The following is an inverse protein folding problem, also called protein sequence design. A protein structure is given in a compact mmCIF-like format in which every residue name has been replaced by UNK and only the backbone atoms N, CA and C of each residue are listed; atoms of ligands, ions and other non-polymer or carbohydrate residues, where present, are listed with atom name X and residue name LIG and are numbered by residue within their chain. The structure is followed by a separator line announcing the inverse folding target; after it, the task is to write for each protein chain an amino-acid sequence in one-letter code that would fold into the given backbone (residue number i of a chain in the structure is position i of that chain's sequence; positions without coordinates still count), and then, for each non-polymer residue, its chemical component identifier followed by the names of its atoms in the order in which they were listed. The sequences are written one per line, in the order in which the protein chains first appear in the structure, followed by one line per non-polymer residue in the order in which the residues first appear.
data_IF_847041030303
#
_entry.id   IF_847041030303
#
_cell.length_a   1.000
_cell.length_b   1.000
_cell.length_c   1.000
_cell.angle_alpha   90.00
_cell.angle_beta   90.00
_cell.angle_gamma   90.00
#
_symmetry.space_group_name_H-M   'P 1'
#
loop_
_entity.id
_entity.type
_entity.pdbx_description
1 polymer ?
#
# COMPACT_ATOMS: atom_id res chain seq x y z
N UNK A 1 -2.92 8.88 -22.51
CA UNK A 1 -3.80 9.66 -21.37
C UNK A 1 -2.86 9.96 -20.86
N UNK A 2 -2.71 10.98 -19.79
CA UNK A 2 -2.12 11.92 -18.86
C UNK A 2 -3.17 11.28 -17.57
N UNK A 3 -2.51 10.35 -16.85
CA UNK A 3 -2.86 10.08 -15.46
C UNK A 3 -2.67 11.17 -14.65
N UNK A 4 -4.47 11.39 -14.56
CA UNK A 4 -4.03 12.87 -13.31
C UNK A 4 -3.98 12.28 -12.19
N UNK A 5 -3.08 12.97 -11.33
CA UNK A 5 -2.76 12.69 -10.07
C UNK A 5 -3.54 13.06 -8.74
N UNK A 6 -4.06 12.61 -7.81
CA UNK A 6 -4.78 12.80 -6.71
C UNK A 6 -4.49 14.20 -5.99
N UNK A 7 -3.14 14.77 -6.16
CA UNK A 7 -3.34 16.06 -5.97
C UNK A 7 -3.74 17.17 -7.27
N UNK A 8 -3.82 17.13 -8.07
CA UNK A 8 -4.20 17.66 -9.40
C UNK A 8 -5.81 18.00 -9.19
N UNK A 9 -6.70 17.25 -7.97
CA UNK A 9 -7.84 17.22 -7.71
C UNK A 9 -8.03 17.56 -6.55
N UNK A 10 -7.12 17.47 -5.52
CA UNK A 10 -7.02 17.94 -4.29
C UNK A 10 -5.69 18.15 -3.48
N UNK A 11 -5.22 18.97 -3.64
CA UNK A 11 -3.84 19.76 -2.99
C UNK A 11 -3.15 18.98 -2.00
N UNK A 12 -4.05 18.43 -1.37
CA UNK A 12 -3.93 18.15 0.27
C UNK A 12 -3.30 16.50 0.04
N UNK A 13 -3.48 15.75 -1.38
CA UNK A 13 -3.10 14.65 -2.07
C UNK A 13 -1.91 14.59 -2.26
N UNK A 14 -1.10 15.05 -1.74
CA UNK A 14 0.43 14.96 -2.51
C UNK A 14 1.24 13.20 -2.31
N UNK A 15 2.15 13.25 -3.33
CA UNK A 15 2.67 11.56 -3.31
C UNK A 15 3.58 11.24 -2.16
N UNK A 16 4.14 12.22 -1.59
CA UNK A 16 4.70 12.28 -0.12
C UNK A 16 3.58 11.69 0.60
N UNK A 17 2.47 12.62 1.01
CA UNK A 17 1.42 12.04 2.24
C UNK A 17 0.92 10.43 1.84
N UNK A 18 0.70 10.56 0.55
CA UNK A 18 -0.18 9.04 0.26
C UNK A 18 0.79 7.82 0.14
N UNK A 19 2.09 8.44 0.10
CA UNK A 19 3.10 7.08 0.50
C UNK A 19 3.59 6.61 1.94
N UNK A 20 3.55 8.12 2.95
CA UNK A 20 3.55 7.47 3.83
C UNK A 20 2.12 6.62 4.71
N UNK A 21 0.90 7.17 3.80
CA UNK A 21 0.00 6.44 4.60
C UNK A 21 -0.46 4.99 3.78
N UNK A 22 0.44 4.97 2.87
CA UNK A 22 0.22 3.45 1.87
C UNK A 22 1.25 2.60 2.35
N UNK A 23 2.80 2.79 2.52
CA UNK A 23 3.63 2.23 3.37
C UNK A 23 3.07 1.60 4.61
N UNK A 24 2.61 2.38 5.56
CA UNK A 24 1.87 1.96 7.01
C UNK A 24 0.91 0.98 6.75
N UNK A 25 0.16 1.01 5.71
CA UNK A 25 -0.76 0.16 5.56
C UNK A 25 0.04 -1.28 5.19
N UNK A 26 0.63 -1.18 3.82
CA UNK A 26 1.93 -2.22 3.34
C UNK A 26 2.30 -3.06 4.06
N UNK A 27 2.78 -2.54 5.64
CA UNK A 27 3.97 -2.78 6.59
C UNK A 27 3.10 -3.90 7.31
N UNK A 28 1.77 -3.35 7.88
CA UNK A 28 0.68 -4.28 8.62
C UNK A 28 0.02 -5.76 7.89
N UNK A 29 0.66 -5.05 6.41
CA UNK A 29 -0.18 -6.35 6.01
C UNK A 29 0.87 -7.55 5.94
N UNK A 30 2.24 -7.14 6.06
CA UNK A 30 3.22 -8.65 5.89
C UNK A 30 3.57 -8.75 7.50
N UNK A 31 3.57 -7.78 8.41
CA UNK A 31 3.87 -8.23 9.75
C UNK A 31 2.70 -8.87 10.22
N UNK A 32 1.49 -9.02 9.73
CA UNK A 32 0.19 -10.02 10.29
C UNK A 32 0.80 -11.26 9.25
N UNK A 33 1.06 -10.95 8.23
CA UNK A 33 1.19 -12.53 7.51
C UNK A 33 2.69 -13.22 8.62
N UNK A 34 3.75 -12.38 9.13
CA UNK A 34 4.92 -12.65 9.60
C UNK A 34 4.24 -13.12 10.98
N UNK A 35 3.71 -12.70 11.76
CA UNK A 35 3.18 -13.17 13.06
C UNK A 35 2.02 -14.11 13.06
N UNK A 36 1.22 -14.46 12.07
CA UNK A 36 0.47 -15.36 12.08
C UNK A 36 0.57 -16.70 11.23
N UNK A 37 1.64 -17.06 11.47
CA UNK A 37 2.02 -18.42 10.86
C UNK A 37 1.75 -19.73 11.63
N UNK A 38 0.85 -19.81 12.19
CA UNK A 38 0.58 -21.35 13.20
C UNK A 38 -0.52 -21.89 12.46
N UNK A 39 -0.60 -23.31 12.41
CA UNK A 39 -1.57 -24.27 11.87
C UNK A 39 -3.05 -23.84 12.43
N UNK A 40 -3.13 -23.24 13.26
CA UNK A 40 -4.28 -22.92 13.65
C UNK A 40 -4.53 -21.23 13.57
N UNK A 41 -4.26 -20.74 12.31
CA UNK A 41 -4.60 -19.92 12.01
C UNK A 41 -5.41 -19.27 10.79
N UNK A 42 -6.56 -19.16 10.51
CA UNK A 42 -7.56 -19.11 9.22
C UNK A 42 -7.39 -17.59 8.73
N UNK A 43 -7.78 -18.05 7.16
CA UNK A 43 -7.93 -16.88 6.55
C UNK A 43 -8.94 -15.41 7.02
N UNK A 44 -9.66 -15.85 8.13
CA UNK A 44 -10.59 -15.09 8.93
C UNK A 44 -9.72 -15.13 9.83
N UNK A 45 -9.03 -15.58 10.91
CA UNK A 45 -8.29 -14.22 11.37
C UNK A 45 -7.58 -13.73 11.49
N UNK A 46 -6.57 -14.60 10.19
CA UNK A 46 -5.73 -13.37 9.57
C UNK A 46 -6.19 -11.95 9.19
N UNK A 47 -6.94 -11.91 8.13
CA UNK A 47 -7.74 -11.13 7.62
C UNK A 47 -8.47 -9.77 8.81
N UNK A 48 -9.02 -10.81 9.56
CA UNK A 48 -9.21 -9.47 10.77
C UNK A 48 -8.25 -8.97 11.79
N UNK A 49 -7.59 -9.52 11.75
CA UNK A 49 -6.20 -8.96 12.65
C UNK A 49 -5.48 -7.99 11.65
N UNK A 50 -5.28 -8.34 10.60
CA UNK A 50 -4.72 -7.31 9.45
C UNK A 50 -5.52 -6.14 9.28
N UNK A 51 -6.62 -6.49 9.48
CA UNK A 51 -7.90 -5.08 9.20
C UNK A 51 -7.50 -3.88 10.46
N UNK A 52 -8.08 -4.78 11.71
CA UNK A 52 -7.54 -3.99 12.83
C UNK A 52 -6.54 -3.63 13.09
N UNK A 53 -5.15 -4.26 12.91
CA UNK A 53 -3.79 -3.34 13.05
C UNK A 53 -3.43 -1.96 12.48
N UNK A 54 -4.37 -2.65 10.79
CA UNK A 54 -4.13 -1.14 9.67
C UNK A 54 -4.90 -0.07 10.54
N UNK A 55 -6.02 -0.34 10.96
CA UNK A 55 -6.67 0.84 11.66
C UNK A 55 -6.20 1.49 12.69
N UNK A 56 -5.84 0.62 13.38
CA UNK A 56 -5.04 1.06 14.90
C UNK A 56 -3.70 1.26 14.45
N UNK A 57 -3.00 0.98 13.43
CA UNK A 57 -1.61 2.51 12.70
C UNK A 57 -2.03 3.70 12.32
N UNK A 58 -3.22 3.46 11.53
CA UNK A 58 -3.31 4.93 11.28
C UNK A 58 -3.91 5.56 12.26
N UNK A 59 -4.81 5.39 13.21
CA UNK A 59 -5.04 6.24 14.52
C UNK A 59 -3.95 6.96 14.91
N UNK A 60 -2.98 5.59 15.27
CA UNK A 60 -1.01 6.39 15.56
C UNK A 60 -0.88 7.44 14.81
N UNK A 61 -0.87 7.46 13.75
CA UNK A 61 -0.29 8.08 12.31
C UNK A 61 -0.78 9.64 12.44
N UNK A 62 -2.35 9.50 13.06
CA UNK A 62 -3.08 11.20 13.37
C UNK A 62 -2.39 11.62 14.41
N UNK A 63 -2.00 10.81 15.65
CA UNK A 63 -0.88 11.83 16.34
C UNK A 63 0.24 11.97 16.13
N UNK A 64 0.77 11.90 15.21
CA UNK A 64 2.45 11.37 14.66
C UNK A 64 2.21 12.50 13.53
N UNK A 65 1.44 13.03 12.75
CA UNK A 65 0.94 13.58 11.80
C UNK A 65 0.12 14.79 11.68
N UNK A 66 0.52 16.33 12.10
CA UNK A 66 -0.41 17.42 12.09
C UNK A 66 -1.20 17.22 10.61
N UNK A 67 -1.19 16.78 9.64
CA UNK A 67 -2.18 16.89 8.52
C UNK A 67 -2.95 15.66 8.50
N UNK A 68 -3.01 15.06 9.08
CA UNK A 68 -3.69 13.82 9.16
C UNK A 68 -4.24 13.59 10.24
N UNK A 69 -5.81 13.44 10.28
CA UNK A 69 -6.89 13.51 11.15
C UNK A 69 -7.94 12.52 11.01
N UNK A 70 -7.80 12.23 12.62
CA UNK A 70 -9.54 11.47 12.94
C UNK A 70 -11.27 11.60 12.97
N UNK A 71 -11.64 11.36 11.52
CA UNK A 71 -13.07 12.18 11.96
C UNK A 71 -13.96 11.34 12.76
N UNK A 72 -14.24 9.74 11.96
CA UNK A 72 -15.09 8.73 12.52
C UNK A 72 -14.11 7.42 13.31
N UNK A 73 -13.87 7.56 14.65
CA UNK A 73 -12.99 6.45 15.06
C UNK A 73 -13.60 5.21 15.17
N UNK A 74 -14.66 4.84 14.68
CA UNK A 74 -15.99 3.57 14.51
C UNK A 74 -14.85 2.41 13.48
N UNK A 75 -15.41 1.10 13.95
CA UNK A 75 -14.70 0.57 12.70
C UNK A 75 -14.95 0.94 11.16
N UNK A 76 -15.40 1.86 10.80
CA UNK A 76 -15.84 1.97 9.73
C UNK A 76 -14.45 3.13 9.04
N UNK A 77 -13.76 3.70 10.35
CA UNK A 77 -12.90 5.19 9.91
C UNK A 77 -12.33 5.64 9.33
N UNK A 78 -13.12 6.81 9.10
CA UNK A 78 -13.22 8.00 8.40
C UNK A 78 -12.01 8.85 9.19
N UNK A 79 -11.18 9.15 8.01
CA UNK A 79 -10.00 9.76 8.35
C UNK A 79 -9.99 10.99 7.25
N UNK A 80 -8.78 12.21 7.28
CA UNK A 80 -8.72 13.06 6.65
C UNK A 80 -7.27 13.97 6.72
N UNK A 81 -6.94 14.19 5.33
CA UNK A 81 -5.96 14.71 5.05
C UNK A 81 -5.96 15.82 4.71
N UNK A 82 -5.56 16.92 5.88
CA UNK A 82 -6.13 18.39 5.98
C UNK A 82 -7.40 19.14 5.69
N UNK A 83 -8.22 18.53 5.79
CA UNK A 83 -10.06 17.95 5.70
C UNK A 83 -10.02 17.05 5.19
N UNK A 84 -9.86 17.09 4.26
CA UNK A 84 -10.31 16.04 2.35
C UNK A 84 -10.32 14.32 3.59
N UNK A 85 -11.50 14.26 3.44
CA UNK A 85 -12.05 12.77 3.66
C UNK A 85 -11.39 11.63 3.03
N UNK A 86 -11.05 10.09 3.48
CA UNK A 86 -10.82 9.18 2.86
C UNK A 86 -10.85 8.27 3.83
N UNK A 87 -11.14 6.82 3.34
CA UNK A 87 -11.21 5.38 3.88
C UNK A 87 -10.78 4.45 3.21
N UNK A 88 -9.71 3.28 4.30
CA UNK A 88 -9.22 2.36 3.62
C UNK A 88 -10.24 1.54 3.20
N UNK A 89 -10.21 -0.18 2.73
CA UNK A 89 -10.53 -0.83 2.38
C UNK A 89 -9.92 -2.29 2.08
N UNK A 90 -10.08 -3.33 2.01
CA UNK A 90 -9.13 -4.73 1.38
C UNK A 90 -10.36 -4.96 0.38
N UNK A 91 -10.06 -5.04 -0.70
CA UNK A 91 -10.74 -5.28 -2.32
C UNK A 91 -10.02 -5.03 -3.30
N UNK A 92 -10.82 -5.28 -4.08
CA UNK A 92 -10.22 -4.83 -5.88
C UNK A 92 -10.69 -3.68 -6.25
N UNK A 93 -9.97 -2.77 -6.77
CA UNK A 93 -10.53 -1.57 -7.09
C UNK A 93 -11.63 -1.26 -8.29
N UNK A 94 -11.11 -1.92 -9.07
CA UNK A 94 -11.52 -2.53 -11.00
C UNK A 94 -13.08 -2.92 -10.40
N UNK A 95 -13.46 -4.33 -9.91
CA UNK A 95 -14.09 -5.21 -9.47
C UNK A 95 -14.52 -5.49 -7.70
N UNK A 96 -14.97 -4.74 -7.19
CA UNK A 96 -14.93 -4.18 -5.33
C UNK A 96 -16.45 -5.71 -5.68
N UNK A 97 -15.49 -6.54 -4.15
CA UNK A 97 -16.57 -7.35 -4.35
C UNK A 97 -17.03 -6.96 -3.02
N UNK A 98 -17.17 -6.08 -2.04
CA UNK A 98 -17.68 -5.73 -1.22
C UNK A 98 -18.55 -4.34 -1.33
N UNK A 99 -20.11 -4.28 -1.48
CA UNK A 99 -20.59 -3.08 -1.52
C UNK A 99 -19.75 -1.85 -0.17
N UNK A 100 -19.22 -2.37 0.74
CA UNK A 100 -19.09 -1.51 1.62
C UNK A 100 -17.75 -0.60 1.27
N UNK A 101 -17.13 -1.18 0.24
CA UNK A 101 -15.59 -0.61 -0.23
C UNK A 101 -16.12 1.10 -1.03
N UNK A 102 -17.30 0.72 -1.82
CA UNK A 102 -17.42 1.99 -2.21
C UNK A 102 -18.37 2.45 -1.95
N UNK A 103 -19.54 2.38 -1.38
CA UNK A 103 -20.45 3.17 -0.29
C UNK A 103 -19.70 3.41 0.56
N UNK A 104 -21.04 5.05 0.63
CA UNK A 104 -20.72 6.28 1.40
C UNK A 104 -21.38 5.99 2.95
N UNK A 105 -20.75 6.74 3.77
CA UNK A 105 -21.89 6.35 5.16
C UNK A 105 -22.22 7.26 5.32
N UNK A 106 -23.44 7.91 6.16
CA UNK A 106 -23.88 9.10 6.46
C UNK A 106 -22.84 9.65 7.40
N UNK A 107 -22.01 9.48 8.18
CA UNK A 107 -20.92 10.08 8.76
C UNK A 107 -19.64 10.28 8.05
N UNK A 108 -19.39 9.89 6.89
CA UNK A 108 -18.54 10.10 5.29
C UNK A 108 -19.23 11.01 4.56
N UNK A 109 -20.68 11.49 4.37
CA UNK A 109 -21.35 12.15 3.48
C UNK A 109 -21.24 13.60 4.23
N UNK A 110 -21.52 13.57 5.11
CA UNK A 110 -21.51 15.09 6.33
C UNK A 110 -19.69 15.28 5.64
N UNK A 111 -18.97 14.87 5.95
CA UNK A 111 -17.89 14.94 5.80
C UNK A 111 -17.27 15.63 4.16
N UNK A 112 -17.82 15.20 3.54
CA UNK A 112 -17.40 15.29 1.85
C UNK A 112 -18.18 16.33 2.01
N UNK A 113 -19.42 17.03 1.99
CA UNK A 113 -20.17 17.83 2.22
C UNK A 113 -19.81 18.91 2.75
N UNK A 114 -18.89 18.96 3.87
CA UNK A 114 -18.10 20.01 4.66
C UNK A 114 -17.03 20.27 3.68
N UNK A 115 -16.03 19.52 3.23
CA UNK A 115 -15.21 19.78 2.76
C UNK A 115 -15.43 20.31 1.54
N UNK A 116 -16.53 19.91 0.96
CA UNK A 116 -16.80 20.47 -0.96
C UNK A 116 -17.51 22.20 -0.41
N UNK A 117 -17.90 22.42 0.73
CA UNK A 117 -18.50 23.42 0.73
C UNK A 117 -17.14 24.81 1.61
N UNK A 118 -16.27 23.73 2.28
CA UNK A 118 -15.11 24.67 2.64
C UNK A 118 -14.03 24.86 0.75
N UNK A 119 -13.74 24.36 0.28
CA UNK A 119 -13.82 24.34 -1.34
C UNK A 119 -13.91 25.23 -1.61
N UNK A 120 -15.69 25.12 -2.20
CA UNK A 120 -16.53 25.86 -3.12
C UNK A 120 -16.75 27.48 -1.96
N UNK A 121 -16.15 27.22 -0.94
CA UNK A 121 -15.88 28.91 -0.05
C UNK A 121 -14.96 29.74 -0.41
N UNK A 122 -13.53 28.80 -0.94
CA UNK A 122 -12.47 29.35 -1.37
C UNK A 122 -12.44 29.60 -2.78
N UNK A 123 -13.75 29.25 -3.70
CA UNK A 123 -13.90 29.26 -5.12
C UNK A 123 -14.93 30.17 -5.80
N UNK A 124 -15.42 31.19 -5.30
CA UNK A 124 -16.64 32.46 -5.58
C UNK A 124 -17.11 32.08 -7.17
N UNK A 125 -17.30 31.02 -7.28
CA UNK A 125 -17.15 30.88 -8.89
C UNK A 125 -18.80 30.02 -8.88
N UNK A 126 -19.79 30.75 -9.15
CA UNK A 126 -21.33 30.14 -9.16
C UNK A 126 -21.35 29.61 -10.88
N UNK A 127 -22.09 28.48 -10.49
CA UNK A 127 -22.27 27.68 -11.69
C UNK A 127 -22.80 25.93 -11.33
N UNK A 128 -24.76 26.62 -11.00
CA UNK A 128 -25.55 25.42 -10.73
C UNK A 128 -25.34 24.27 -11.21
N UNK A 129 -24.34 24.03 -12.47
CA UNK A 129 -24.97 22.56 -12.74
C UNK A 129 -23.41 21.98 -13.59
N UNK A 130 -23.01 21.44 -12.23
CA UNK A 130 -21.81 20.29 -12.29
C UNK A 130 -22.43 18.63 -12.45
N UNK A 131 -22.60 18.72 -13.67
CA UNK A 131 -22.40 16.81 -14.03
C UNK A 131 -21.34 15.84 -12.81
N UNK A 132 -22.46 15.63 -11.91
CA UNK A 132 -22.09 14.64 -11.19
C UNK A 132 -21.51 13.42 -11.43
N UNK A 133 -21.15 13.14 -13.37
CA UNK A 133 -20.51 12.08 -13.43
C UNK A 133 -18.95 11.88 -13.75
N UNK A 134 -18.43 13.25 -13.50
CA UNK A 134 -17.05 13.60 -13.69
C UNK A 134 -16.77 14.04 -12.62
N UNK A 135 -16.82 14.68 -11.73
CA UNK A 135 -16.16 15.27 -10.60
C UNK A 135 -16.01 13.66 -9.37
N UNK A 136 -14.43 14.07 -9.02
CA UNK A 136 -14.40 12.68 -7.57
C UNK A 136 -15.50 13.10 -6.61
N UNK A 137 -15.97 12.28 -5.65
CA UNK A 137 -17.10 12.72 -4.81
C UNK A 137 -16.32 12.00 -3.53
N UNK A 138 -15.55 10.84 -4.09
CA UNK A 138 -14.86 10.34 -2.65
C UNK A 138 -14.04 9.59 -2.62
N UNK A 139 -12.71 9.69 -2.10
CA UNK A 139 -11.65 9.06 -1.77
C UNK A 139 -11.19 7.66 -1.42
N UNK A 140 -10.61 6.44 -1.58
CA UNK A 140 -10.33 5.72 -1.10
C UNK A 140 -8.60 4.69 -1.35
N UNK A 141 -8.32 4.14 -0.09
CA UNK A 141 -7.48 3.31 -0.29
C UNK A 141 -7.71 2.28 -0.15
N UNK A 142 -7.59 1.57 -1.60
CA UNK A 142 -7.70 0.01 -1.44
C UNK A 142 -6.38 -1.22 -1.00
N UNK A 143 -6.15 -2.09 -0.60
CA UNK A 143 -5.54 -3.20 0.00
C UNK A 143 -6.18 -4.03 -0.95
N UNK A 144 -5.13 -4.35 -2.01
CA UNK A 144 -5.15 -5.34 -3.01
C UNK A 144 -4.68 -6.71 -2.19
N UNK A 145 -4.88 -7.69 -2.78
CA UNK A 145 -4.18 -9.17 -2.57
C UNK A 145 -4.21 -9.81 -3.77
N UNK A 146 -2.42 -9.69 -4.39
CA UNK A 146 -2.35 -10.63 -5.42
C UNK A 146 -2.15 -11.84 -4.94
N UNK A 147 -3.19 -12.92 -5.04
CA UNK A 147 -2.74 -14.02 -4.63
C UNK A 147 -2.12 -14.55 -6.18
N UNK A 148 -0.92 -14.89 -5.99
CA UNK A 148 -0.07 -15.76 -7.21
C UNK A 148 -0.22 -17.29 -6.67
N UNK A 149 -0.72 -17.86 -7.56
CA UNK A 149 -1.13 -19.52 -7.47
C UNK A 149 0.04 -20.19 -7.37
N UNK A 150 1.18 -20.09 -7.92
CA UNK A 150 2.41 -20.53 -8.29
C UNK A 150 3.15 -20.37 -6.72
N UNK A 151 3.41 -19.50 -6.09
CA UNK A 151 3.83 -19.09 -4.98
C UNK A 151 3.30 -18.91 -3.69
N UNK A 152 3.34 -19.56 -2.18
CA UNK A 152 2.38 -19.28 -1.46
C UNK A 152 2.66 -17.92 -0.36
N UNK A 153 3.35 -17.26 -1.26
CA UNK A 153 3.52 -15.82 -0.76
C UNK A 153 2.25 -14.98 -1.12
N UNK A 154 2.08 -14.49 -0.44
CA UNK A 154 0.55 -13.14 -0.53
C UNK A 154 1.57 -11.87 -1.23
N UNK A 155 1.32 -11.25 -2.28
CA UNK A 155 1.63 -9.79 -2.33
C UNK A 155 0.44 -9.11 -2.26
N UNK A 156 0.76 -8.07 -2.06
CA UNK A 156 0.01 -6.77 -1.32
C UNK A 156 0.71 -5.48 -2.31
N UNK A 157 -0.58 -5.00 -2.87
CA UNK A 157 -0.20 -3.46 -3.54
C UNK A 157 -1.33 -2.58 -2.97
N UNK A 158 -0.88 -1.41 -3.12
CA UNK A 158 -1.96 -0.20 -2.34
C UNK A 158 -2.14 0.80 -3.52
N UNK A 159 -3.13 0.83 -4.08
CA UNK A 159 -4.01 1.71 -4.68
C UNK A 159 -4.58 2.65 -3.96
N UNK A 160 -4.60 4.30 -3.91
CA UNK A 160 -5.30 5.42 -3.53
C UNK A 160 -5.90 6.18 -5.11
N UNK A 161 -7.44 5.62 -4.60
CA UNK A 161 -8.64 5.87 -5.87
C UNK A 161 -9.73 7.14 -5.35
N UNK A 162 -9.88 7.75 -7.02
CA UNK A 162 -10.89 8.92 -6.45
C UNK A 162 -11.99 8.38 -7.26
N UNK A 163 -13.34 7.96 -6.83
CA UNK A 163 -14.64 8.01 -7.21
C UNK A 163 -15.26 9.22 -7.72
N UNK A 164 -16.24 9.63 -8.82
CA UNK A 164 -17.41 9.73 -8.99
C UNK A 164 -18.24 8.97 -8.24
N UNK A 165 -20.00 9.91 -8.57
CA UNK A 165 -20.87 9.66 -7.88
C UNK A 165 -21.38 8.16 -7.85
N UNK A 166 -21.13 7.29 -9.12
CA UNK A 166 -21.44 6.40 -9.62
C UNK A 166 -20.56 5.38 -9.61
N UNK A 167 -19.53 5.01 -8.41
CA UNK A 167 -18.61 4.23 -8.52
C UNK A 167 -17.29 4.03 -9.65
N UNK A 168 -17.55 4.81 -10.20
CA UNK A 168 -16.48 5.08 -11.48
C UNK A 168 -15.26 5.66 -11.35
N UNK A 169 -13.87 4.92 -11.05
CA UNK A 169 -13.11 5.37 -10.49
C UNK A 169 -11.99 6.69 -11.56
N UNK A 170 -12.15 7.44 -11.33
CA UNK A 170 -11.61 9.00 -12.40
C UNK A 170 -9.94 9.00 -12.12
N UNK A 171 -9.47 9.04 -10.67
CA UNK A 171 -8.01 9.21 -10.52
C UNK A 171 -7.60 8.20 -9.86
N UNK A 172 -6.51 6.99 -10.35
CA UNK A 172 -5.82 5.99 -9.41
C UNK A 172 -4.13 5.90 -9.91
N UNK A 173 -3.72 6.81 -8.27
CA UNK A 173 -2.81 6.47 -7.57
C UNK A 173 -1.96 4.82 -7.08
N UNK A 174 -1.27 4.50 -7.24
CA UNK A 174 -0.59 3.64 -6.92
C UNK A 174 1.03 3.32 -6.45
N UNK A 175 0.91 2.57 -5.13
CA UNK A 175 2.28 2.84 -4.04
C UNK A 175 3.48 2.03 -4.55
N UNK A 176 3.44 1.39 -5.55
CA UNK A 176 4.69 0.75 -6.42
C UNK A 176 5.21 1.76 -7.25
N UNK A 177 4.69 2.53 -8.15
CA UNK A 177 4.88 3.49 -9.18
C UNK A 177 5.54 4.83 -8.09
N UNK A 178 5.38 4.96 -6.95
CA UNK A 178 5.83 5.63 -6.69
C UNK A 178 7.41 5.04 -4.88
N UNK A 179 6.99 3.81 -5.14
CA UNK A 179 8.15 3.62 -4.41
C UNK A 179 9.39 3.46 -4.92
N UNK A 180 10.50 4.43 -4.80
CA UNK A 180 11.61 4.35 -5.46
C UNK A 180 12.26 2.90 -4.72
N UNK A 181 12.76 2.56 -5.97
CA UNK A 181 13.77 1.05 -5.82
C UNK A 181 14.63 1.71 -5.26
N UNK A 182 14.66 2.49 -4.18
CA UNK A 182 16.57 2.62 -3.77
C UNK A 182 17.39 1.61 -3.67
N UNK A 183 17.90 0.67 -4.22
CA UNK A 183 19.03 -0.18 -4.23
C UNK A 183 19.58 -0.01 -6.16
N UNK A 184 19.98 1.60 -5.83
CA UNK A 184 21.14 1.68 -7.15
C UNK A 184 22.55 1.05 -6.04
N UNK A 185 23.34 0.76 -6.90
CA UNK A 185 24.61 0.14 -6.08
C UNK A 185 25.21 1.73 -6.61
N UNK A 186 25.71 2.44 -5.29
CA UNK A 186 26.15 4.10 -6.37
C UNK A 186 27.96 3.79 -6.40
N UNK A 187 28.37 2.52 -6.28
CA UNK A 187 29.86 2.42 -7.02
C UNK A 187 29.65 1.86 -8.23
N UNK A 188 30.47 3.36 -8.89
CA UNK A 188 31.08 2.57 -10.18
C UNK A 188 32.54 2.45 -10.25
N UNK A 189 33.12 2.24 -9.01
CA UNK A 189 34.25 2.18 -9.17
C UNK A 189 34.42 0.38 -8.74
N UNK A 190 34.63 -0.14 -9.86
CA UNK A 190 35.00 -2.06 -10.04
C UNK A 190 36.42 -1.67 -8.90
N UNK A 191 36.70 -2.66 -7.72
CA UNK A 191 38.44 -2.33 -7.24
C UNK A 191 38.97 -3.65 -8.61
N UNK A 192 40.25 -3.13 -8.98
CA UNK A 192 41.01 -3.65 -10.18
C UNK A 192 41.16 -4.77 -9.79
N UNK A 193 40.74 -6.24 -10.30
CA UNK A 193 41.27 -7.36 -10.23
C UNK A 193 42.56 -7.94 -9.73
N UNK A 194 42.75 -7.62 -8.57
CA UNK A 194 44.29 -8.21 -7.65
C UNK A 194 44.35 -9.41 -8.12
N UNK A 195 45.36 -9.56 -8.70
CA UNK A 195 45.87 -11.08 -8.79
C UNK A 195 46.51 -12.05 -7.64
N UNK A 196 44.91 -12.72 -6.99
CA UNK A 196 45.52 -13.75 -6.18
C UNK A 196 46.25 -14.72 -6.80
N UNK A 197 47.81 -15.28 -5.61
CA UNK A 197 48.44 -16.33 -6.08
C UNK A 197 47.73 -17.78 -5.91
N UNK A 198 47.55 -18.63 -6.81
CA UNK A 198 46.87 -20.14 -6.98
C UNK A 198 47.28 -20.67 -5.38
N UNK A 199 46.04 -21.13 -4.71
CA UNK A 199 46.69 -21.77 -3.68
C UNK A 199 47.26 -23.28 -4.33
N UNK A 200 48.40 -23.20 -3.10
CA UNK A 200 49.08 -24.72 -2.89
C UNK A 200 48.66 -25.40 -2.38
N UNK A 201 47.71 -26.58 -3.30
CA UNK A 201 47.16 -27.91 -2.70
C UNK A 201 48.54 -29.07 -2.63
N UNK A 202 48.40 -29.49 -1.84
CA UNK A 202 49.72 -30.38 -1.23
C UNK A 202 48.52 -31.83 -1.25
N UNK A 203 48.07 -32.26 -2.54
CA UNK A 203 47.64 -33.60 -1.87
C UNK A 203 48.65 -34.81 -1.44
N UNK A 204 47.96 -35.38 -0.65
CA UNK A 204 49.09 -36.89 -0.40
C UNK A 204 48.79 -37.57 -1.19
N UNK A 205 49.83 -38.10 -1.27
CA UNK A 205 50.17 -39.58 -2.05
C UNK A 205 49.02 -40.74 -1.51
N UNK A 206 48.24 -41.47 -2.42
CA UNK A 206 47.58 -42.71 -2.13
C UNK A 206 48.42 -43.57 -2.70
N UNK A 207 49.48 -44.16 -2.64
CA UNK A 207 50.28 -45.14 -2.94
C UNK A 207 50.92 -46.06 -1.62
N UNK A 208 50.05 -46.99 -1.04
CA UNK A 208 50.13 -48.06 -0.24
C UNK A 208 49.63 -49.33 -0.82
N UNK A 209 49.66 -49.94 -1.30
CA UNK A 209 49.58 -51.42 -1.95
C UNK A 209 48.86 -52.13 -0.93
N UNK A 210 47.63 -52.94 -1.57
CA UNK A 210 46.87 -53.84 -1.18
C UNK A 210 47.62 -55.26 -2.04
N UNK A 211 48.69 -55.94 -0.90
CA UNK A 211 49.15 -57.00 -1.32
C UNK A 211 48.29 -58.23 -1.48
N UNK A 212 47.68 -58.54 -2.05
CA UNK A 212 46.63 -60.09 -2.08
C UNK A 212 47.73 -60.82 -2.81
N UNK A 213 47.90 -62.18 -1.92
CA UNK A 213 48.64 -63.12 -1.86
C UNK A 213 48.27 -64.01 -1.09
N UNK A 214 47.71 -65.52 -1.57
CA UNK A 214 46.89 -66.65 -0.40
C UNK A 214 48.08 -67.47 0.35
N UNK A 215 47.27 -67.81 1.29
CA UNK A 215 46.86 -68.98 1.55
C UNK A 215 46.66 -69.61 3.24
#
# INVERSE_FOLDING_TARGET
MTSKNPSDFVDAFTNERLTIIAQALLEQCYETDDDLQSDFDSGYSVGCTRFDRQKNRLKQMALEYPWLDIHDGSNRLVMKVEGAPFRFTRDNYLAPKKRSSTAVSDTEAIQIEKFEKTQQLALDLGDETRDNDEYITKWRFFVDVAEDQEISQRDYEIFFVGFNAIDQPKCVWCLSEHRSSVITSVDDTRPEKVATKAPKTTLPNSDESRKLSDE
#
